data_IF_672061871914
#
_entry.id   IF_672061871914
#
_cell.length_a   1.000
_cell.length_b   1.000
_cell.length_c   1.000
_cell.angle_alpha   90.00
_cell.angle_beta   90.00
_cell.angle_gamma   90.00
#
_symmetry.space_group_name_H-M   'P 1'
#
loop_
_entity.id
_entity.type
_entity.pdbx_description
1 polymer ?
#
# COMPACT_ATOMS: atom_id res chain seq x y z
N UNK A 1 41.47 39.22 22.05
CA UNK A 1 41.49 38.29 21.17
C UNK A 1 40.09 37.51 21.30
N UNK A 2 39.10 36.67 20.12
CA UNK A 2 37.18 36.71 20.67
C UNK A 2 38.05 35.23 20.31
N UNK A 3 38.12 34.11 21.00
CA UNK A 3 37.86 32.71 20.44
C UNK A 3 36.78 32.04 20.04
N UNK A 4 36.63 32.64 19.08
CA UNK A 4 35.14 31.76 18.61
C UNK A 4 35.39 30.21 18.78
N UNK A 5 34.10 29.81 19.54
CA UNK A 5 34.07 28.62 19.80
C UNK A 5 32.86 28.27 18.72
N UNK A 6 33.14 27.14 17.86
CA UNK A 6 32.37 26.12 16.84
C UNK A 6 31.54 25.46 17.40
N UNK A 7 30.96 25.39 17.96
CA UNK A 7 30.01 24.53 19.06
C UNK A 7 29.38 23.34 17.58
N UNK A 8 30.27 22.23 17.40
CA UNK A 8 29.41 20.93 15.97
C UNK A 8 28.47 20.57 17.15
N UNK A 9 26.68 20.83 16.53
CA UNK A 9 26.06 19.85 17.40
C UNK A 9 26.23 18.86 16.03
N UNK A 10 25.70 17.43 16.91
CA UNK A 10 25.64 16.26 15.74
C UNK A 10 24.58 16.30 15.34
N UNK A 11 24.61 16.40 13.92
CA UNK A 11 22.82 15.80 13.28
C UNK A 11 22.73 14.27 13.77
N UNK A 12 21.69 14.12 14.22
CA UNK A 12 21.64 12.46 14.73
C UNK A 12 20.18 12.49 13.84
N UNK A 13 20.71 12.16 12.65
CA UNK A 13 19.73 11.51 11.15
C UNK A 13 18.75 10.18 11.71
N UNK A 14 18.05 10.57 12.14
CA UNK A 14 16.71 9.23 12.20
C UNK A 14 16.52 8.77 11.41
N UNK A 15 16.49 7.26 10.60
CA UNK A 15 16.13 6.85 9.43
C UNK A 15 14.52 6.50 9.63
N UNK A 16 13.75 6.63 9.25
CA UNK A 16 12.47 6.43 8.68
C UNK A 16 12.45 5.27 7.96
N UNK A 17 12.03 4.65 8.56
CA UNK A 17 11.81 3.36 7.72
C UNK A 17 9.84 2.91 6.76
N UNK A 18 9.97 3.88 6.72
CA UNK A 18 9.00 4.17 5.51
C UNK A 18 8.40 2.73 4.61
N UNK A 19 7.35 2.04 4.61
CA UNK A 19 7.19 0.79 3.80
C UNK A 19 8.10 0.91 2.62
N UNK A 20 9.03 0.64 2.03
CA UNK A 20 9.78 0.47 0.88
C UNK A 20 9.22 -1.09 0.45
N UNK A 21 10.02 -2.11 -0.46
CA UNK A 21 9.65 -3.40 -1.24
C UNK A 21 9.98 -4.71 -0.37
N UNK A 22 11.12 -4.17 1.02
CA UNK A 22 11.57 -5.21 2.47
C UNK A 22 9.75 -4.67 2.59
N UNK A 23 8.93 -3.74 3.32
CA UNK A 23 8.14 -3.82 4.13
C UNK A 23 6.98 -4.32 3.53
N UNK A 24 6.08 -4.05 2.29
CA UNK A 24 5.30 -4.70 1.35
C UNK A 24 5.06 -6.22 1.33
N UNK A 25 6.83 -6.48 1.30
CA UNK A 25 7.37 -8.14 1.19
C UNK A 25 6.72 -8.75 3.01
N UNK A 26 7.15 -7.61 3.27
CA UNK A 26 6.79 -8.39 4.71
C UNK A 26 5.91 -8.26 5.36
N UNK A 27 4.86 -7.69 5.03
CA UNK A 27 3.27 -7.31 5.47
C UNK A 27 2.65 -8.42 4.89
N UNK A 28 2.69 -9.11 3.18
CA UNK A 28 2.46 -10.14 2.20
C UNK A 28 2.38 -11.25 3.02
N UNK A 29 3.84 -11.74 3.47
CA UNK A 29 4.46 -12.66 4.31
C UNK A 29 4.10 -13.20 5.26
N UNK A 30 3.59 -12.29 6.36
CA UNK A 30 2.78 -12.29 7.55
C UNK A 30 1.34 -12.57 7.18
N UNK A 31 0.58 -11.69 5.90
CA UNK A 31 -0.66 -12.13 5.66
C UNK A 31 -1.25 -13.33 4.81
N UNK A 32 -0.01 -14.00 4.40
CA UNK A 32 -0.32 -15.38 4.02
C UNK A 32 0.14 -16.66 4.70
N UNK A 33 0.58 -16.14 6.11
CA UNK A 33 0.65 -17.11 7.46
C UNK A 33 -0.51 -17.32 8.08
N UNK A 34 -1.89 -15.98 8.27
CA UNK A 34 -2.52 -16.04 8.41
C UNK A 34 -4.00 -16.37 7.74
N UNK A 35 -3.69 -16.75 6.45
CA UNK A 35 -5.06 -17.34 6.04
C UNK A 35 -5.64 -18.55 6.69
N UNK A 36 -7.21 -18.40 6.24
CA UNK A 36 -7.67 -19.89 6.40
C UNK A 36 -7.68 -20.67 5.31
N UNK A 37 -7.92 -21.66 5.31
CA UNK A 37 -7.76 -22.83 4.25
C UNK A 37 -8.21 -22.66 2.93
N UNK A 38 -9.71 -21.54 3.81
CA UNK A 38 -11.11 -21.58 2.55
C UNK A 38 -10.36 -20.16 1.49
N UNK A 39 -9.72 -18.98 2.52
CA UNK A 39 -8.73 -17.97 1.66
C UNK A 39 -7.68 -18.08 0.65
N UNK A 40 -6.86 -19.30 1.32
CA UNK A 40 -5.27 -19.56 0.76
C UNK A 40 -5.93 -20.16 -0.49
N UNK A 41 -7.04 -21.07 -0.69
CA UNK A 41 -7.30 -21.67 -2.09
C UNK A 41 -7.68 -20.30 -2.81
N UNK A 42 -8.90 -19.54 -2.31
CA UNK A 42 -9.14 -18.71 -3.41
C UNK A 42 -7.82 -17.72 -3.79
N UNK A 43 -6.74 -17.44 -3.46
CA UNK A 43 -5.33 -16.90 -2.82
C UNK A 43 -5.06 -17.78 -4.47
N UNK A 44 -4.76 -18.95 -4.10
CA UNK A 44 -3.67 -20.13 -5.17
C UNK A 44 -5.19 -20.32 -6.73
N UNK A 45 -6.14 -20.15 -6.30
CA UNK A 45 -6.90 -19.72 -7.78
C UNK A 45 -6.98 -18.47 -8.46
N UNK A 46 -6.13 -17.35 -7.93
CA UNK A 46 -6.36 -16.25 -8.45
C UNK A 46 -4.60 -16.12 -8.77
N UNK A 47 -3.58 -16.12 -8.13
CA UNK A 47 -2.32 -16.10 -7.75
C UNK A 47 -1.53 -17.50 -8.41
N UNK A 48 -2.05 -18.54 -8.52
CA UNK A 48 -1.44 -19.64 -9.01
C UNK A 48 -0.45 -19.76 -7.57
N UNK A 49 1.08 -20.07 -8.70
CA UNK A 49 2.32 -20.29 -7.32
C UNK A 49 2.77 -19.40 -6.88
N UNK A 50 2.26 -17.98 -6.85
CA UNK A 50 2.72 -16.85 -6.59
C UNK A 50 2.30 -16.46 -5.08
N UNK A 51 3.07 -16.20 -4.07
CA UNK A 51 2.76 -15.63 -2.77
C UNK A 51 2.25 -14.09 -2.63
N UNK A 52 1.67 -14.10 -1.93
CA UNK A 52 1.26 -12.93 -1.15
C UNK A 52 2.57 -11.59 -1.16
N UNK A 53 3.44 -12.24 -0.81
CA UNK A 53 4.75 -11.97 -0.59
C UNK A 53 5.19 -11.25 -1.79
N UNK A 54 5.58 -12.31 -3.13
CA UNK A 54 5.91 -11.32 -4.22
C UNK A 54 5.08 -10.83 -4.78
N UNK A 55 3.64 -10.24 -4.88
CA UNK A 55 3.28 -9.83 -5.45
C UNK A 55 2.99 -8.43 -4.79
N UNK A 56 3.07 -8.38 -3.57
CA UNK A 56 3.28 -7.18 -2.69
C UNK A 56 3.91 -5.83 -3.26
N UNK A 57 4.79 -5.79 -4.32
CA UNK A 57 5.33 -4.60 -5.02
C UNK A 57 5.06 -4.36 -6.13
N UNK A 58 4.04 -4.92 -6.45
CA UNK A 58 3.82 -5.13 -8.08
C UNK A 58 2.88 -3.46 -8.55
N UNK A 59 2.02 -3.31 -7.25
CA UNK A 59 1.59 -1.85 -7.61
C UNK A 59 2.47 -0.81 -7.41
N UNK A 60 3.73 -0.41 -6.97
CA UNK A 60 4.70 0.20 -7.08
C UNK A 60 5.25 -0.29 -8.21
N UNK A 61 5.23 -1.04 -8.90
CA UNK A 61 6.50 -1.04 -9.86
C UNK A 61 5.40 -0.37 -11.09
N UNK A 62 4.48 -1.03 -11.49
CA UNK A 62 3.42 -0.78 -12.69
C UNK A 62 3.46 0.96 -12.71
N UNK A 63 3.49 1.24 -11.67
CA UNK A 63 3.84 2.71 -11.85
C UNK A 63 4.74 3.61 -12.56
N UNK A 64 5.57 2.45 -13.48
CA UNK A 64 6.23 3.08 -14.55
C UNK A 64 5.79 2.73 -15.65
N UNK A 65 4.43 2.07 -15.86
CA UNK A 65 4.08 1.79 -16.78
C UNK A 65 3.01 2.67 -17.71
N UNK A 66 3.31 3.85 -18.36
CA UNK A 66 2.56 5.07 -18.83
C UNK A 66 1.02 4.79 -18.82
N UNK A 67 0.01 3.09 -19.35
CA UNK A 67 -0.60 2.74 -19.51
C UNK A 67 -1.66 3.03 -17.58
N UNK A 68 -0.82 3.03 -16.70
CA UNK A 68 -1.33 2.75 -15.33
C UNK A 68 -1.24 4.48 -14.67
N UNK A 69 -0.77 5.23 -15.26
CA UNK A 69 -0.87 6.85 -14.67
C UNK A 69 -2.07 7.03 -13.88
N UNK A 70 -2.99 6.44 -14.44
CA UNK A 70 -4.48 6.50 -13.68
C UNK A 70 -4.55 6.34 -12.46
N UNK A 71 -3.47 5.07 -12.20
CA UNK A 71 -3.58 4.54 -10.98
C UNK A 71 -2.58 5.40 -9.59
N UNK A 72 -1.77 6.46 -10.47
CA UNK A 72 -1.07 6.99 -9.21
C UNK A 72 -1.47 7.68 -7.61
N UNK A 73 -3.04 8.20 -7.76
CA UNK A 73 -3.62 8.62 -6.28
C UNK A 73 -4.05 7.49 -5.67
N UNK A 74 -3.72 6.24 -6.22
CA UNK A 74 -4.27 5.13 -5.03
C UNK A 74 -3.61 4.28 -4.07
N UNK A 75 -2.20 4.98 -3.79
CA UNK A 75 -1.24 4.72 -3.17
C UNK A 75 -1.56 5.44 -1.57
N UNK A 76 -2.21 6.49 -1.84
CA UNK A 76 -2.60 7.76 -0.60
C UNK A 76 -4.23 7.78 -0.45
N UNK A 77 -4.36 8.43 0.99
CA UNK A 77 -5.60 8.97 1.00
C UNK A 77 -4.67 10.22 2.01
N UNK A 78 -5.75 11.56 2.34
CA UNK A 78 -5.08 12.38 2.29
C UNK A 78 -6.23 12.75 3.58
N UNK A 79 -5.76 12.62 4.99
CA UNK A 79 -7.51 13.28 5.73
C UNK A 79 -6.57 14.16 6.74
N UNK A 80 -6.86 15.30 6.71
CA UNK A 80 -6.61 16.58 7.60
C UNK A 80 -6.63 16.51 9.23
N UNK A 81 -5.78 17.23 9.50
CA UNK A 81 -5.96 17.16 11.17
C UNK A 81 -7.33 17.55 11.67
N UNK A 82 -8.06 16.78 12.54
CA UNK A 82 -9.27 16.82 13.26
C UNK A 82 -10.45 16.32 12.09
N UNK A 83 -10.10 16.34 11.04
CA UNK A 83 -11.32 15.37 10.35
C UNK A 83 -11.02 13.85 10.38
N UNK A 84 -13.01 13.18 9.59
CA UNK A 84 -12.81 11.58 9.54
C UNK A 84 -12.76 11.54 8.25
N UNK A 85 -12.67 10.57 7.86
CA UNK A 85 -12.90 10.26 6.70
C UNK A 85 -13.88 10.07 6.10
N UNK A 86 -14.00 10.42 4.72
CA UNK A 86 -15.60 10.23 4.35
C UNK A 86 -15.33 10.32 2.55
N UNK A 87 -15.38 8.97 2.70
CA UNK A 87 -15.69 8.70 0.57
C UNK A 87 -15.76 9.97 0.00
N UNK A 88 -14.79 10.39 -1.06
CA UNK A 88 -15.13 11.39 -2.06
C UNK A 88 -15.26 12.50 -1.47
N UNK A 89 -14.79 12.97 -0.26
CA UNK A 89 -13.85 13.99 0.03
C UNK A 89 -12.76 14.40 0.17
N UNK A 90 -12.27 13.02 0.74
CA UNK A 90 -10.74 13.31 1.04
C UNK A 90 -10.29 13.52 -0.76
N UNK A 91 -8.21 13.74 -1.02
CA UNK A 91 -7.74 13.52 -1.76
C UNK A 91 -7.04 12.13 -1.72
N UNK A 92 -6.81 11.54 -2.90
CA UNK A 92 -6.05 10.33 -3.35
C UNK A 92 -7.11 9.29 -2.57
N UNK A 93 -6.98 7.98 -3.37
CA UNK A 93 -8.08 6.96 -4.00
C UNK A 93 -7.93 5.86 -2.76
N UNK A 94 -6.99 5.73 -2.04
CA UNK A 94 -6.81 4.27 -1.34
C UNK A 94 -7.49 3.62 -1.25
N UNK A 95 -8.49 4.32 -0.10
CA UNK A 95 -9.38 4.20 0.50
C UNK A 95 -11.07 3.06 0.13
N UNK A 96 -11.10 4.13 -1.23
CA UNK A 96 -12.42 3.79 -1.87
C UNK A 96 -11.69 2.52 -2.78
N UNK A 97 -10.51 2.25 -3.27
CA UNK A 97 -9.78 1.23 -4.10
C UNK A 97 -10.07 -0.14 -3.41
N UNK A 98 -9.34 -0.13 -2.22
CA UNK A 98 -9.75 -1.24 -1.54
C UNK A 98 -11.00 -1.69 -1.06
N UNK A 99 -11.99 -0.75 -1.03
CA UNK A 99 -13.33 -1.60 -1.10
C UNK A 99 -13.99 -1.69 -2.63
N UNK A 100 -13.56 -0.94 -3.38
CA UNK A 100 -13.70 -1.76 -5.14
C UNK A 100 -13.31 -3.09 -5.09
N UNK A 101 -11.89 -3.25 -4.85
CA UNK A 101 -11.44 -4.44 -5.18
C UNK A 101 -11.58 -5.66 -4.18
N UNK A 102 -12.21 -5.32 -2.99
CA UNK A 102 -12.89 -5.97 -2.15
C UNK A 102 -13.80 -6.70 -2.69
N UNK A 103 -14.95 -5.45 -3.07
CA UNK A 103 -16.20 -6.08 -3.88
C UNK A 103 -16.17 -6.64 -5.29
N UNK A 104 -15.22 -6.59 -5.90
CA UNK A 104 -14.68 -7.05 -7.03
C UNK A 104 -14.28 -8.79 -6.38
N UNK A 105 -13.86 -9.16 -5.57
CA UNK A 105 -13.20 -10.47 -5.50
C UNK A 105 -14.23 -10.89 -4.53
N UNK A 106 -15.40 -10.32 -3.81
CA UNK A 106 -16.25 -10.77 -3.20
C UNK A 106 -17.62 -11.42 -4.34
N UNK A 107 -17.61 -10.60 -5.15
CA UNK A 107 -18.89 -11.21 -6.38
C UNK A 107 -18.24 -12.29 -7.14
N UNK A 108 -17.22 -12.24 -7.13
CA UNK A 108 -16.70 -13.49 -8.10
C UNK A 108 -16.59 -13.02 -9.53
N UNK A 109 -17.65 -12.06 -10.22
CA UNK A 109 -17.73 -11.78 -11.83
C UNK A 109 -16.37 -11.19 -12.55
N UNK A 110 -15.47 -11.15 -11.78
CA UNK A 110 -14.20 -10.40 -12.84
C UNK A 110 -13.68 -11.45 -13.09
N UNK A 111 -12.82 -11.43 -14.68
CA UNK A 111 -12.11 -12.13 -15.04
C UNK A 111 -10.89 -12.51 -14.29
N UNK A 112 -10.11 -13.41 -15.07
CA UNK A 112 -8.85 -13.75 -14.02
C UNK A 112 -8.05 -13.03 -14.09
N UNK A 113 -7.53 -11.99 -15.27
CA UNK A 113 -6.73 -10.50 -15.08
C UNK A 113 -7.02 -9.70 -14.04
N UNK A 114 -8.61 -9.06 -14.36
CA UNK A 114 -9.70 -8.37 -13.35
C UNK A 114 -9.09 -9.14 -11.73
N UNK A 115 -9.38 -10.23 -11.89
CA UNK A 115 -8.59 -10.61 -10.21
C UNK A 115 -7.78 -11.01 -9.88
N UNK A 116 -6.78 -11.07 -10.65
CA UNK A 116 -5.25 -10.80 -10.00
C UNK A 116 -4.92 -9.68 -9.98
N UNK A 117 -5.17 -8.73 -10.66
CA UNK A 117 -4.79 -7.17 -10.35
C UNK A 117 -5.55 -6.34 -9.26
N UNK A 118 -6.97 -7.34 -9.26
CA UNK A 118 -7.51 -6.61 -7.94
C UNK A 118 -6.93 -6.71 -6.18
N UNK A 119 -6.65 -8.35 -6.47
CA UNK A 119 -5.62 -8.89 -5.54
C UNK A 119 -4.50 -8.16 -5.38
N UNK A 120 -3.80 -7.97 -6.42
CA UNK A 120 -1.88 -7.45 -6.59
C UNK A 120 -2.32 -6.26 -5.16
N UNK A 121 -3.28 -5.34 -6.02
CA UNK A 121 -3.48 -3.71 -5.40
C UNK A 121 -3.99 -4.00 -4.09
N UNK A 122 -5.04 -4.81 -3.45
CA UNK A 122 -5.63 -5.42 -2.51
C UNK A 122 -4.13 -5.40 -1.11
N UNK A 123 -3.46 -6.13 -1.64
CA UNK A 123 -2.22 -6.59 -0.40
C UNK A 123 -1.57 -5.16 -0.29
N UNK A 124 -1.19 -4.90 -1.64
CA UNK A 124 -0.47 -3.48 -1.10
C UNK A 124 -0.86 -2.21 -0.57
N UNK A 125 -2.06 -1.95 -0.99
CA UNK A 125 -2.67 -0.95 -0.62
C UNK A 125 -3.22 -1.33 1.02
N UNK A 126 -3.29 -2.29 1.51
CA UNK A 126 -3.59 -2.32 3.12
C UNK A 126 -2.19 -2.26 3.69
N UNK A 127 -1.11 -2.76 2.89
CA UNK A 127 0.15 -2.37 3.29
C UNK A 127 0.69 -0.49 3.96
N UNK A 128 0.01 0.08 2.34
CA UNK A 128 -0.05 1.46 2.43
C UNK A 128 -0.82 2.04 3.26
N UNK A 129 -1.74 2.07 3.44
CA UNK A 129 -2.83 2.53 4.64
C UNK A 129 -2.54 2.12 5.93
N UNK A 130 -1.45 1.20 6.34
CA UNK A 130 -1.43 1.14 7.59
C UNK A 130 0.29 1.73 7.49
N UNK A 131 0.47 2.39 6.48
CA UNK A 131 1.91 3.85 6.95
C UNK A 131 1.60 5.14 7.30
N UNK A 132 2.24 5.22 8.21
CA UNK A 132 1.46 6.59 8.69
C UNK A 132 1.35 8.07 7.58
N UNK A 133 2.09 8.32 6.74
CA UNK A 133 2.80 9.52 5.93
C UNK A 133 1.49 9.00 4.41
N UNK A 134 1.08 7.64 4.18
CA UNK A 134 -0.06 7.27 3.28
C UNK A 134 -1.52 7.86 3.43
N UNK A 135 -1.09 7.99 5.14
CA UNK A 135 -2.47 8.39 5.01
C UNK A 135 -2.42 9.53 6.44
N UNK A 136 -1.75 10.29 5.55
CA UNK A 136 -0.79 11.80 6.37
C UNK A 136 -2.07 12.82 6.01
N UNK A 137 -1.56 14.12 6.46
CA UNK A 137 -2.42 15.08 6.58
C UNK A 137 -2.08 16.32 4.85
N UNK A 138 -1.21 15.68 4.15
CA UNK A 138 -0.82 15.89 2.50
C UNK A 138 0.24 17.26 2.90
N UNK A 139 0.94 17.72 4.04
CA UNK A 139 1.77 18.96 4.33
C UNK A 139 2.94 18.18 4.63
#
# INVERSE_FOLDING_TARGET
MIKQIFICFPFFLSVLFGWGKTGHRIVGYIAEQFLTENARQGVTSILGNTSLSMVSTWADEIKSDPEWDHAYDWHWTTVPDGEQFKEGKQSGRAVEKVQEFLTLLKSGSGTQSENEIALKFLVHLIGDLHQPLHVGNGT
#
